data_IF_394972684130
#
_entry.id   IF_394972684130
#
_cell.length_a   1.000
_cell.length_b   1.000
_cell.length_c   1.000
_cell.angle_alpha   90.00
_cell.angle_beta   90.00
_cell.angle_gamma   90.00
#
_symmetry.space_group_name_H-M   'P 1'
#
loop_
_entity.id
_entity.type
_entity.pdbx_description
1 polymer ?
#
# COMPACT_ATOMS: atom_id res chain seq x y z
N UNK A 1 1.90 -7.47 25.67
CA UNK A 1 -0.02 -6.88 25.78
C UNK A 1 -0.35 -6.91 23.94
N UNK A 2 0.43 -6.04 23.19
CA UNK A 2 0.44 -5.79 21.66
C UNK A 2 0.74 -7.19 20.83
N UNK A 3 1.33 -7.83 20.79
CA UNK A 3 2.05 -9.34 20.02
C UNK A 3 0.95 -10.38 20.46
N UNK A 4 0.26 -10.40 21.94
CA UNK A 4 -0.33 -11.09 21.91
C UNK A 4 -2.11 -11.26 20.95
N UNK A 5 -2.37 -9.73 21.14
CA UNK A 5 -3.58 -9.24 20.72
C UNK A 5 -3.18 -9.02 18.57
N UNK A 6 -2.36 -8.96 18.57
CA UNK A 6 -1.71 -9.70 17.24
C UNK A 6 -1.97 -10.69 16.31
N UNK A 7 -1.32 -11.53 17.50
CA UNK A 7 -1.70 -13.37 17.16
C UNK A 7 -2.74 -13.63 17.05
N UNK A 8 -3.50 -13.47 17.93
CA UNK A 8 -5.30 -13.23 18.20
C UNK A 8 -5.92 -13.18 16.99
N UNK A 9 -6.09 -11.90 16.46
CA UNK A 9 -6.64 -10.97 15.27
C UNK A 9 -6.14 -11.21 13.88
N UNK A 10 -5.05 -12.20 14.06
CA UNK A 10 -4.59 -12.08 12.71
C UNK A 10 -4.19 -13.77 12.49
N UNK A 11 -5.13 -14.86 12.60
CA UNK A 11 -5.32 -15.98 12.36
C UNK A 11 -5.13 -16.51 11.06
N UNK A 12 -5.18 -15.54 9.90
CA UNK A 12 -5.29 -15.99 8.41
C UNK A 12 -3.74 -15.03 7.96
N UNK A 13 -3.16 -15.72 7.76
CA UNK A 13 -1.79 -15.42 6.81
C UNK A 13 -2.11 -14.07 5.85
N UNK A 14 -3.24 -14.10 5.38
CA UNK A 14 -3.59 -13.61 4.03
C UNK A 14 -3.93 -11.95 4.62
N UNK A 15 -4.83 -11.80 5.49
CA UNK A 15 -5.14 -10.44 6.16
C UNK A 15 -3.92 -10.14 6.83
N UNK A 16 -2.91 -10.69 7.83
CA UNK A 16 -1.82 -10.22 7.84
C UNK A 16 -1.08 -9.17 6.58
N UNK A 17 -0.73 -10.03 5.82
CA UNK A 17 -0.34 -9.41 4.44
C UNK A 17 -1.12 -8.25 3.90
N UNK A 18 -2.20 -8.47 3.92
CA UNK A 18 -2.78 -7.26 3.86
C UNK A 18 -2.97 -6.12 4.21
N UNK A 19 -2.91 -6.30 5.69
CA UNK A 19 -3.11 -5.50 6.44
C UNK A 19 -1.42 -4.54 6.68
N UNK A 20 -0.59 -5.02 6.82
CA UNK A 20 0.93 -4.67 6.78
C UNK A 20 1.47 -4.21 5.50
N UNK A 21 1.00 -4.55 4.38
CA UNK A 21 1.15 -3.87 2.97
C UNK A 21 0.19 -2.42 2.98
N UNK A 22 -1.15 -2.28 3.30
CA UNK A 22 -1.81 -1.53 3.72
C UNK A 22 -0.69 -0.55 4.48
N UNK A 23 -0.85 -0.67 5.54
CA UNK A 23 0.15 0.13 6.86
C UNK A 23 1.15 0.71 6.53
N UNK A 24 2.41 -0.04 5.73
CA UNK A 24 3.32 0.20 4.95
C UNK A 24 3.19 1.16 3.82
N UNK A 25 2.18 1.23 2.68
CA UNK A 25 1.85 1.89 2.09
C UNK A 25 1.62 3.11 2.88
N UNK A 26 0.39 3.26 3.52
CA UNK A 26 0.54 4.93 3.63
C UNK A 26 1.62 5.63 4.68
N UNK A 27 1.96 4.70 5.62
CA UNK A 27 3.39 5.31 6.30
C UNK A 27 4.40 5.79 5.24
N UNK A 28 4.64 4.96 4.14
CA UNK A 28 5.79 5.41 3.29
C UNK A 28 5.18 6.63 2.48
N UNK A 29 3.76 6.69 1.91
CA UNK A 29 3.35 7.85 1.07
C UNK A 29 3.40 9.13 1.55
N UNK A 30 2.85 9.04 3.14
CA UNK A 30 2.87 10.48 4.04
C UNK A 30 4.14 10.22 4.11
N UNK A 31 5.11 9.95 4.24
CA UNK A 31 6.63 10.04 4.62
C UNK A 31 7.30 10.61 3.43
N UNK A 32 6.91 10.32 2.42
CA UNK A 32 7.43 10.95 1.17
C UNK A 32 6.69 11.97 0.68
N UNK A 33 5.79 12.55 0.94
CA UNK A 33 4.59 13.78 1.27
C UNK A 33 5.03 14.64 1.80
N UNK A 34 5.80 14.22 2.89
CA UNK A 34 6.42 15.21 4.08
C UNK A 34 7.48 15.60 3.71
N UNK A 35 7.96 14.90 3.22
CA UNK A 35 9.46 15.07 2.72
C UNK A 35 9.60 15.80 1.48
N UNK A 36 8.52 15.90 0.65
CA UNK A 36 8.17 16.70 -0.81
C UNK A 36 8.08 18.23 -0.59
N UNK A 37 7.13 18.20 0.90
CA UNK A 37 6.68 19.52 1.20
C UNK A 37 7.47 20.14 2.19
N UNK A 38 8.54 19.21 3.18
CA UNK A 38 9.53 19.85 3.34
C UNK A 38 10.72 20.72 3.07
N UNK A 39 11.02 19.72 1.42
CA UNK A 39 11.68 20.56 0.79
C UNK A 39 11.28 21.67 -0.31
N UNK A 40 9.92 21.94 -0.63
CA UNK A 40 9.39 23.05 -0.92
C UNK A 40 9.27 24.09 -0.04
N UNK A 41 8.71 23.98 1.39
CA UNK A 41 8.64 25.10 2.46
C UNK A 41 10.29 25.40 2.85
N UNK A 42 11.27 25.15 1.48
CA UNK A 42 12.84 25.34 2.22
C UNK A 42 13.29 24.63 3.86
N UNK A 43 12.49 23.59 3.89
CA UNK A 43 13.14 23.69 5.63
C UNK A 43 13.65 21.99 5.65
N UNK A 44 14.81 21.58 5.55
CA UNK A 44 15.63 20.38 5.68
C UNK A 44 17.28 20.17 4.73
N UNK A 45 18.00 18.96 4.91
CA UNK A 45 19.06 18.92 4.54
C UNK A 45 19.13 18.26 3.25
N UNK A 46 17.96 18.25 2.95
CA UNK A 46 17.31 16.63 1.25
C UNK A 46 17.41 17.42 0.75
N UNK A 47 18.85 17.05 -0.75
CA UNK A 47 18.89 17.61 -1.80
C UNK A 47 18.19 16.25 -2.67
N UNK A 48 18.02 16.66 -4.19
CA UNK A 48 17.72 15.84 -5.28
C UNK A 48 18.47 15.13 -5.86
N UNK A 49 18.43 13.82 -5.66
CA UNK A 49 19.79 12.67 -6.28
C UNK A 49 19.78 12.86 -7.94
N UNK A 50 20.91 13.37 -8.41
CA UNK A 50 21.28 13.48 -9.34
C UNK A 50 22.35 12.45 -9.60
N UNK A 51 22.12 12.17 -10.51
CA UNK A 51 23.25 10.73 -11.36
C UNK A 51 23.51 11.43 -12.51
N UNK A 52 24.74 12.10 -13.26
CA UNK A 52 24.91 12.15 -14.11
C UNK A 52 24.19 12.74 -15.24
N UNK A 53 23.48 14.10 -14.45
CA UNK A 53 22.33 14.92 -14.95
C UNK A 53 21.12 14.33 -15.64
N UNK A 54 21.07 12.97 -15.23
CA UNK A 54 19.71 11.96 -15.07
C UNK A 54 19.05 11.88 -13.78
N UNK A 55 17.94 12.71 -13.44
CA UNK A 55 16.73 12.74 -12.75
C UNK A 55 15.77 11.20 -12.74
N UNK A 56 16.79 10.64 -11.72
CA UNK A 56 16.08 9.62 -11.67
C UNK A 56 14.78 8.84 -9.97
N UNK A 57 13.75 9.27 -10.62
CA UNK A 57 12.11 9.35 -9.88
C UNK A 57 12.12 8.69 -9.36
N UNK A 58 11.92 8.01 -8.13
CA UNK A 58 11.63 7.10 -6.82
C UNK A 58 10.71 6.31 -7.33
N UNK A 59 9.88 6.56 -7.94
CA UNK A 59 9.06 6.04 -8.95
C UNK A 59 9.86 4.79 -9.00
N UNK A 60 10.76 4.92 -10.26
CA UNK A 60 11.70 3.48 -10.55
C UNK A 60 12.07 2.45 -9.54
N UNK A 61 12.32 3.11 -8.13
CA UNK A 61 12.94 2.38 -7.22
C UNK A 61 11.63 1.09 -6.70
N UNK A 62 10.51 1.83 -6.93
CA UNK A 62 8.97 1.33 -6.56
C UNK A 62 8.48 0.35 -7.49
N UNK A 63 8.81 0.66 -8.65
CA UNK A 63 8.57 -0.64 -9.68
C UNK A 63 9.51 -1.48 -9.55
N UNK A 64 10.74 -1.52 -9.51
CA UNK A 64 11.73 -2.30 -9.46
C UNK A 64 10.87 -3.16 -7.87
N UNK A 65 11.14 -2.27 -7.20
CA UNK A 65 10.68 -3.45 -5.71
C UNK A 65 9.53 -4.08 -5.72
N UNK A 66 8.39 -3.81 -6.76
CA UNK A 66 7.29 -4.20 -7.15
C UNK A 66 7.62 -5.45 -7.95
N UNK A 67 8.47 -5.54 -8.84
CA UNK A 67 8.72 -6.71 -9.62
C UNK A 67 9.77 -7.49 -8.85
N UNK A 68 10.64 -7.36 -8.10
CA UNK A 68 11.31 -8.28 -7.09
C UNK A 68 10.10 -8.95 -6.24
N UNK A 69 9.03 -8.08 -5.73
CA UNK A 69 8.27 -8.47 -4.50
C UNK A 69 7.57 -9.94 -5.49
N UNK A 70 6.65 -9.48 -6.57
CA UNK A 70 6.29 -10.28 -7.68
C UNK A 70 6.56 -11.67 -7.87
N UNK A 71 7.53 -11.60 -8.16
CA UNK A 71 8.69 -12.10 -9.08
C UNK A 71 8.81 -13.23 -7.28
N UNK A 72 9.18 -12.73 -6.54
CA UNK A 72 9.32 -13.80 -4.63
C UNK A 72 8.05 -14.75 -4.76
N UNK A 73 6.45 -13.47 -5.19
CA UNK A 73 5.52 -14.49 -4.70
C UNK A 73 5.38 -15.67 -5.83
N UNK A 74 5.82 -15.46 -7.24
CA UNK A 74 5.67 -16.22 -8.17
C UNK A 74 6.58 -17.53 -7.48
N UNK A 75 7.60 -17.86 -6.85
CA UNK A 75 7.76 -18.70 -6.42
C UNK A 75 7.65 -19.38 -5.20
N UNK A 76 6.44 -18.78 -4.71
CA UNK A 76 5.77 -18.85 -3.13
C UNK A 76 6.67 -18.63 -2.37
N UNK A 77 7.16 -17.30 -2.07
CA UNK A 77 8.06 -17.07 -0.85
C UNK A 77 7.48 -15.98 -0.60
N UNK A 78 6.97 -16.27 1.41
CA UNK A 78 6.37 -15.91 1.90
C UNK A 78 4.84 -15.95 1.21
N UNK A 79 4.16 -17.09 0.32
CA UNK A 79 3.10 -17.10 0.29
C UNK A 79 2.63 -19.07 0.35
N UNK A 80 3.76 -19.68 0.09
CA UNK A 80 3.34 -21.19 0.81
C UNK A 80 3.74 -21.40 2.14
N UNK A 81 3.50 -22.73 2.17
CA UNK A 81 3.02 -23.52 4.05
C UNK A 81 4.43 -23.96 4.99
N UNK A 82 5.50 -23.08 4.19
CA UNK A 82 6.75 -23.41 5.21
C UNK A 82 7.21 -22.77 6.47
N UNK A 83 7.79 -23.18 7.05
CA UNK A 83 7.84 -23.06 8.59
C UNK A 83 8.68 -21.23 8.69
N UNK A 84 9.10 -21.14 7.43
CA UNK A 84 9.53 -19.91 7.08
C UNK A 84 8.69 -18.80 6.71
N UNK A 85 7.88 -18.98 5.92
CA UNK A 85 6.70 -18.42 5.37
C UNK A 85 6.31 -17.49 5.96
N UNK A 86 6.02 -16.91 7.18
CA UNK A 86 5.10 -15.85 7.84
C UNK A 86 6.31 -15.16 8.54
N UNK A 87 7.87 -15.08 8.25
CA UNK A 87 8.73 -14.00 8.14
C UNK A 87 8.79 -13.51 6.67
N UNK A 88 9.20 -14.23 5.88
CA UNK A 88 8.93 -13.71 4.36
C UNK A 88 7.43 -13.34 3.85
N UNK A 89 6.70 -13.30 4.93
CA UNK A 89 5.23 -13.01 4.52
C UNK A 89 4.93 -11.59 5.02
N UNK A 90 5.62 -11.20 6.03
CA UNK A 90 5.76 -9.83 6.33
C UNK A 90 6.61 -8.79 5.58
N UNK A 91 7.68 -9.53 5.81
CA UNK A 91 9.20 -8.45 4.66
C UNK A 91 8.29 -8.40 3.33
N UNK A 92 7.89 -9.04 2.40
CA UNK A 92 7.19 -9.28 1.18
C UNK A 92 6.04 -8.17 1.14
N UNK A 93 4.80 -8.59 2.33
CA UNK A 93 3.93 -7.66 2.29
C UNK A 93 4.45 -5.97 2.39
N UNK A 94 5.41 -5.97 3.15
CA UNK A 94 5.74 -4.68 3.95
C UNK A 94 6.41 -4.19 2.20
N UNK A 95 7.51 -4.82 1.97
CA UNK A 95 8.10 -4.49 0.73
C UNK A 95 7.26 -3.63 -0.65
N UNK A 96 6.08 -4.49 -0.14
CA UNK A 96 5.29 -4.58 -1.90
C UNK A 96 4.31 -3.23 -1.53
N UNK A 97 4.03 -2.86 0.07
CA UNK A 97 3.12 -1.28 0.49
C UNK A 97 3.98 -0.83 -0.09
N UNK A 98 5.36 -0.67 0.33
CA UNK A 98 6.31 0.60 0.08
C UNK A 98 6.69 0.95 -1.45
N UNK A 99 6.66 -0.29 -2.10
CA UNK A 99 6.97 0.01 -3.59
C UNK A 99 5.69 0.62 -4.20
N UNK A 100 4.67 0.12 -4.21
CA UNK A 100 3.12 0.63 -4.81
C UNK A 100 3.19 2.43 -4.31
N UNK A 101 3.66 2.90 -2.78
CA UNK A 101 3.59 3.88 -2.22
C UNK A 101 5.04 4.86 -3.21
N UNK A 102 6.00 4.26 -3.26
CA UNK A 102 6.68 4.81 -4.42
C UNK A 102 6.38 5.69 -5.93
N UNK A 103 5.48 4.21 -5.87
CA UNK A 103 5.30 4.31 -7.53
C UNK A 103 4.04 5.07 -8.03
N UNK A 104 2.98 4.95 -6.49
CA UNK A 104 2.25 5.58 -6.20
C UNK A 104 2.14 7.70 -6.79
N UNK A 105 3.48 7.53 -5.89
CA UNK A 105 3.69 9.30 -5.54
C UNK A 105 3.95 10.14 -6.48
N UNK A 106 4.50 9.91 -7.51
CA UNK A 106 4.74 10.69 -8.85
C UNK A 106 4.10 9.90 -9.95
N UNK A 107 2.48 9.14 -10.19
CA UNK A 107 1.80 9.09 -10.46
C UNK A 107 1.31 9.78 -11.87
N UNK A 108 1.09 10.85 -11.60
CA UNK A 108 0.64 12.29 -12.56
C UNK A 108 2.30 12.63 -13.02
N UNK A 109 3.22 12.72 -12.94
CA UNK A 109 4.91 12.52 -13.63
C UNK A 109 4.52 11.68 -14.78
N UNK A 110 4.04 10.56 -14.46
CA UNK A 110 3.94 9.28 -15.57
C UNK A 110 2.90 9.39 -16.39
N UNK A 111 1.91 9.67 -15.78
CA UNK A 111 0.28 9.35 -16.79
C UNK A 111 0.79 10.73 -17.50
N UNK A 112 1.35 12.22 -17.25
CA UNK A 112 1.44 13.20 -18.45
C UNK A 112 2.66 13.42 -19.39
N UNK A 113 3.51 12.59 -18.94
CA UNK A 113 4.86 12.63 -19.41
C UNK A 113 5.55 13.74 -19.77
N UNK A 114 5.05 14.67 -18.76
CA UNK A 114 5.73 15.99 -19.28
C UNK A 114 6.06 16.38 -17.70
N UNK A 115 6.86 17.30 -17.31
CA UNK A 115 6.70 18.47 -16.14
C UNK A 115 6.13 19.40 -15.56
N UNK A 116 5.12 18.97 -15.71
CA UNK A 116 3.87 20.04 -15.36
C UNK A 116 3.62 20.11 -13.78
N UNK A 117 4.70 20.44 -12.90
CA UNK A 117 4.93 20.28 -11.44
C UNK A 117 3.93 21.16 -10.79
N UNK A 118 3.56 22.41 -11.30
CA UNK A 118 3.02 23.16 -10.20
C UNK A 118 1.05 23.11 -10.31
N UNK A 119 0.25 22.88 -10.63
CA UNK A 119 -0.73 23.37 -10.40
C UNK A 119 -2.39 22.67 -10.45
N UNK A 120 -1.87 21.54 -11.22
CA UNK A 120 -2.89 20.76 -11.46
C UNK A 120 -2.61 18.58 -11.34
N UNK A 121 -1.46 18.61 -11.50
CA UNK A 121 -1.01 17.30 -11.74
C UNK A 121 -0.63 16.56 -10.25
N UNK A 122 -0.72 17.59 -8.98
CA UNK A 122 -0.38 16.48 -7.90
C UNK A 122 -1.61 16.32 -7.42
N UNK A 123 -2.66 16.73 -7.69
CA UNK A 123 -4.28 16.37 -7.66
C UNK A 123 -4.12 14.89 -7.85
N UNK A 124 -3.48 14.47 -9.16
CA UNK A 124 -3.97 13.59 -10.03
C UNK A 124 -3.31 12.27 -9.34
N UNK A 125 -1.78 12.68 -8.12
CA UNK A 125 -0.92 11.62 -8.21
C UNK A 125 -1.55 11.25 -6.52
N UNK A 126 -2.87 12.11 -5.83
CA UNK A 126 -3.61 11.97 -4.59
C UNK A 126 -4.74 11.57 -4.43
N UNK A 127 -5.79 11.87 -6.10
CA UNK A 127 -6.55 11.16 -6.26
C UNK A 127 -6.14 9.06 -6.20
N UNK A 128 -5.06 9.21 -7.33
CA UNK A 128 -4.88 7.82 -7.29
C UNK A 128 -4.63 7.12 -5.97
N UNK A 129 -3.96 7.80 -4.90
CA UNK A 129 -3.78 6.94 -4.13
C UNK A 129 -4.89 7.20 -3.07
N UNK A 130 -5.97 7.98 -2.48
CA UNK A 130 -7.06 7.48 -2.48
C UNK A 130 -7.92 6.75 -2.32
N UNK A 131 -8.27 6.36 -3.99
CA UNK A 131 -8.32 5.22 -4.59
C UNK A 131 -7.89 4.17 -4.35
N UNK A 132 -6.42 3.71 -4.31
CA UNK A 132 -5.49 2.96 -3.81
C UNK A 132 -5.72 2.46 -2.36
N UNK A 133 -5.79 3.56 -1.25
CA UNK A 133 -6.01 3.30 0.29
C UNK A 133 -7.74 3.11 0.13
N UNK A 134 -8.65 3.52 -0.07
CA UNK A 134 -9.58 2.90 -0.43
C UNK A 134 -9.74 1.48 -1.09
N UNK A 135 -9.64 1.45 -1.77
CA UNK A 135 -9.16 -0.10 -2.76
C UNK A 135 -8.59 -1.23 -1.29
N UNK A 136 -7.33 -0.59 -0.61
CA UNK A 136 -7.16 -1.73 0.25
C UNK A 136 -7.41 -1.75 1.65
N UNK A 137 -8.38 -0.31 1.89
CA UNK A 137 -9.42 -0.62 2.84
C UNK A 137 -10.41 -1.70 2.51
N UNK A 138 -11.04 -1.82 1.85
CA UNK A 138 -11.98 -2.48 1.43
C UNK A 138 -11.36 -4.40 1.55
N UNK A 139 -10.20 -4.26 1.01
CA UNK A 139 -9.18 -5.91 1.09
C UNK A 139 -9.28 -5.92 2.62
N UNK A 140 -8.84 -5.26 3.63
CA UNK A 140 -8.54 -5.34 4.62
C UNK A 140 -9.93 -5.86 5.60
N UNK A 141 -11.15 -4.95 5.14
CA UNK A 141 -12.52 -4.82 6.16
C UNK A 141 -13.52 -4.83 4.70
N UNK A 142 -13.49 -5.34 3.80
CA UNK A 142 -14.78 -5.56 3.21
C UNK A 142 -15.16 -7.17 3.45
N UNK A 143 -14.20 -8.29 3.64
CA UNK A 143 -14.81 -9.38 3.70
C UNK A 143 -15.39 -9.52 4.98
N UNK A 144 -15.33 -9.49 6.29
CA UNK A 144 -15.92 -8.92 7.53
C UNK A 144 -17.33 -8.56 6.87
N UNK A 145 -17.34 -7.63 6.35
CA UNK A 145 -18.39 -6.30 6.27
C UNK A 145 -19.53 -7.44 5.44
N UNK A 146 -19.11 -7.76 4.49
CA UNK A 146 -19.68 -8.13 3.12
C UNK A 146 -20.86 -10.10 4.03
N UNK A 147 -19.82 -10.29 5.19
CA UNK A 147 -20.07 -11.51 5.82
C UNK A 147 -21.52 -11.02 6.71
N UNK A 148 -21.28 -10.11 7.23
CA UNK A 148 -22.26 -9.37 8.04
C UNK A 148 -23.92 -8.79 7.62
N UNK A 149 -23.23 -8.41 6.30
CA UNK A 149 -24.40 -7.56 5.37
C UNK A 149 -25.31 -9.12 5.35
N UNK A 150 -24.66 -10.00 4.60
CA UNK A 150 -25.24 -11.56 4.29
C UNK A 150 -25.68 -11.92 5.41
N UNK A 151 -25.23 -11.74 6.66
CA UNK A 151 -26.10 -12.74 7.89
C UNK A 151 -27.28 -11.88 8.14
N UNK A 152 -26.74 -10.26 8.25
CA UNK A 152 -27.95 -9.66 8.95
C UNK A 152 -29.57 -9.72 7.59
N UNK A 153 -29.44 -9.59 6.47
CA UNK A 153 -30.33 -10.07 4.88
C UNK A 153 -30.74 -11.40 5.31
N UNK A 154 -30.16 -12.43 5.69
CA UNK A 154 -30.58 -13.41 5.90
C UNK A 154 -31.42 -14.03 7.48
N UNK A 155 -30.79 -13.20 8.13
CA UNK A 155 -31.73 -12.90 9.36
C UNK A 155 -33.36 -12.13 8.73
N UNK A 156 -33.12 -11.40 8.77
CA UNK A 156 -33.74 -10.06 8.51
C UNK A 156 -35.59 -11.08 7.23
N UNK A 157 -34.84 -11.74 6.32
CA UNK A 157 -35.77 -12.51 5.84
C UNK A 157 -36.28 -13.77 6.46
N UNK A 158 -35.90 -14.57 7.60
CA UNK A 158 -36.14 -15.65 8.24
C UNK A 158 -37.18 -14.97 9.58
N UNK A 159 -37.26 -13.57 9.52
CA UNK A 159 -38.09 -13.32 10.85
C UNK A 159 -39.89 -13.63 10.06
N UNK A 160 -40.26 -14.36 10.47
CA UNK A 160 -41.96 -14.38 10.21
C UNK A 160 -42.69 -12.66 10.49
N UNK A 161 -43.42 -12.59 8.77
CA UNK A 161 -44.16 -11.85 8.40
C UNK A 161 -45.66 -11.30 9.75
N UNK A 162 -45.16 -10.71 10.81
CA UNK A 162 -46.61 -10.68 11.44
C UNK A 162 -47.47 -9.16 11.37
#
# INVERSE_FOLDING_TARGET
>A
MIARLYRFHFKSERRERLFLASLAFLLTFAGVRAMTFTIHIGIGPFQNVTAGGLHIHHLVWGILLLLVVGYLWLIQVGTGQSQHAGWFSRITAIAYGVGAALALDEFALWLNLKDVYWERAGRQSVDAVFIFASLLSVGVWGGPFLHGVVKEILALSRRPKT
#
